data_IF_736979856244
#
_entry.id   IF_736979856244
#
_cell.length_a   1.000
_cell.length_b   1.000
_cell.length_c   1.000
_cell.angle_alpha   90.00
_cell.angle_beta   90.00
_cell.angle_gamma   90.00
#
_symmetry.space_group_name_H-M   'P 1'
#
loop_
_entity.id
_entity.type
_entity.pdbx_description
1 polymer ?
#
# COMPACT_ATOMS: atom_id res chain seq x y z
N UNK A 1 8.50 11.73 25.93
CA UNK A 1 7.60 12.19 24.92
C UNK A 1 7.89 13.29 24.04
N UNK A 2 8.92 14.31 23.26
CA UNK A 2 9.35 14.54 22.92
C UNK A 2 8.88 15.92 22.54
N UNK A 3 7.41 15.72 21.77
CA UNK A 3 6.37 16.39 21.33
C UNK A 3 5.98 16.78 22.45
N UNK A 4 5.21 15.90 23.55
CA UNK A 4 4.83 16.85 24.81
C UNK A 4 5.63 17.52 25.42
N UNK A 5 6.65 17.17 26.23
CA UNK A 5 7.73 18.14 26.45
C UNK A 5 7.81 19.85 25.95
N UNK A 6 7.84 19.72 24.51
CA UNK A 6 8.39 20.51 23.70
C UNK A 6 6.69 21.60 23.73
N UNK A 7 5.63 21.04 23.91
CA UNK A 7 4.49 21.61 23.87
C UNK A 7 4.32 22.07 25.29
N UNK A 8 4.82 21.47 26.21
CA UNK A 8 4.53 21.90 27.59
C UNK A 8 5.42 23.13 27.81
N UNK A 9 6.90 23.13 27.40
CA UNK A 9 7.53 24.25 27.67
C UNK A 9 7.16 25.44 26.86
N UNK A 10 6.62 25.32 25.56
CA UNK A 10 6.40 26.17 24.75
C UNK A 10 4.65 27.02 25.43
N UNK A 11 4.04 26.25 26.31
CA UNK A 11 2.86 26.63 26.65
C UNK A 11 2.71 27.04 28.23
N UNK A 12 3.81 27.08 28.43
CA UNK A 12 4.76 27.15 30.11
C UNK A 12 4.77 28.86 30.25
N UNK A 13 5.05 29.28 28.95
CA UNK A 13 5.30 31.04 28.76
C UNK A 13 4.51 31.66 28.36
N UNK A 14 3.28 30.68 28.22
CA UNK A 14 2.25 31.79 27.99
C UNK A 14 0.64 32.40 28.78
N UNK A 15 0.53 33.48 28.71
CA UNK A 15 -0.44 34.06 29.83
C UNK A 15 -1.72 33.22 29.26
N UNK A 16 -2.38 33.46 28.11
CA UNK A 16 -3.17 32.23 27.82
C UNK A 16 -2.71 30.83 27.13
N UNK A 17 -3.19 29.74 28.15
CA UNK A 17 -2.61 28.29 27.67
C UNK A 17 -3.67 27.92 27.03
N UNK A 18 -2.79 27.29 25.66
CA UNK A 18 -3.17 26.21 24.42
C UNK A 18 -3.49 25.11 25.03
N UNK A 19 -4.98 24.85 24.22
CA UNK A 19 -4.91 22.90 24.03
C UNK A 19 -4.09 22.48 22.60
N UNK A 20 -3.36 21.19 22.41
CA UNK A 20 -3.05 20.59 21.33
C UNK A 20 -4.16 19.28 21.33
N UNK A 21 -4.20 19.68 19.82
CA UNK A 21 -4.93 18.18 19.40
C UNK A 21 -4.21 17.70 18.28
N UNK A 22 -4.32 16.56 18.30
CA UNK A 22 -3.76 15.37 17.37
C UNK A 22 -4.72 14.68 16.74
N UNK A 23 -4.35 14.44 15.28
CA UNK A 23 -5.35 12.99 14.77
C UNK A 23 -4.20 12.12 14.09
N UNK A 24 -3.59 11.01 14.59
CA UNK A 24 -2.65 10.35 14.45
C UNK A 24 -3.29 9.36 13.89
N UNK A 25 -4.01 8.85 12.69
CA UNK A 25 -4.85 7.88 12.28
C UNK A 25 -3.90 7.18 11.45
N UNK A 26 -2.94 7.54 11.26
CA UNK A 26 -2.03 6.33 10.21
C UNK A 26 -0.88 5.74 11.19
N UNK A 27 -0.96 6.30 12.61
CA UNK A 27 0.07 5.73 13.63
C UNK A 27 -0.75 4.79 14.11
N UNK A 28 -1.94 4.74 14.19
CA UNK A 28 -2.89 3.74 15.18
C UNK A 28 -2.97 2.53 14.15
N UNK A 29 -3.13 2.24 12.89
CA UNK A 29 -3.49 1.10 12.01
C UNK A 29 -2.85 1.16 10.64
N UNK A 30 -1.76 1.63 10.25
CA UNK A 30 -0.25 1.47 9.68
C UNK A 30 0.11 0.16 9.31
N UNK A 31 0.52 -0.29 11.05
CA UNK A 31 1.62 -1.40 10.96
C UNK A 31 0.67 -2.67 10.89
N UNK A 32 -0.73 -2.77 11.16
CA UNK A 32 -1.20 -3.84 11.16
C UNK A 32 -2.27 -4.18 9.80
N UNK A 33 -1.69 -3.61 8.93
CA UNK A 33 -1.89 -3.88 7.52
C UNK A 33 -0.79 -4.06 6.34
N UNK A 34 -1.22 -5.38 5.45
CA UNK A 34 -0.46 -5.71 4.47
C UNK A 34 -0.88 -5.89 3.21
N UNK A 35 -0.79 -4.85 1.80
CA UNK A 35 -0.77 -5.27 0.47
C UNK A 35 0.00 -6.16 -0.41
N UNK A 36 -1.02 -6.77 -0.27
CA UNK A 36 -0.17 -8.01 -1.28
C UNK A 36 -1.00 -8.65 -2.39
N UNK A 37 -0.06 -8.52 -3.67
CA UNK A 37 0.27 -8.35 -4.57
C UNK A 37 1.02 -9.27 -5.90
N UNK A 38 0.27 -10.23 -6.70
CA UNK A 38 0.85 -11.00 -7.67
C UNK A 38 1.58 -10.34 -8.79
N UNK A 39 2.59 -10.77 -9.00
CA UNK A 39 3.90 -10.78 -9.97
C UNK A 39 3.16 -11.30 -11.26
N UNK A 40 2.91 -10.02 -12.69
CA UNK A 40 2.10 -10.34 -13.93
C UNK A 40 3.37 -10.73 -14.57
N UNK A 41 4.21 -10.31 -14.41
CA UNK A 41 5.37 -9.83 -15.78
C UNK A 41 6.34 -9.46 -14.92
N UNK A 42 8.00 -9.76 -15.61
CA UNK A 42 9.16 -9.28 -14.83
C UNK A 42 10.26 -8.93 -16.19
N UNK A 43 10.56 -8.16 -16.59
CA UNK A 43 11.34 -7.25 -17.40
C UNK A 43 12.49 -6.76 -17.56
N UNK A 44 13.66 -6.92 -18.26
CA UNK A 44 15.23 -7.23 -17.80
C UNK A 44 15.47 -6.40 -19.28
N UNK A 45 15.42 -5.00 -18.47
CA UNK A 45 16.50 -4.55 -19.55
C UNK A 45 17.78 -4.03 -19.56
N UNK A 46 18.43 -3.46 -20.10
CA UNK A 46 19.78 -3.15 -19.82
C UNK A 46 20.19 -2.10 -18.75
N UNK A 47 19.70 -1.38 -18.04
CA UNK A 47 19.83 -0.30 -16.73
C UNK A 47 19.06 -0.82 -15.56
N UNK A 48 17.51 -1.29 -16.35
CA UNK A 48 16.76 -1.27 -15.21
C UNK A 48 15.99 -2.68 -15.27
N UNK A 49 15.47 -3.25 -13.66
CA UNK A 49 14.46 -4.06 -14.25
C UNK A 49 13.48 -3.89 -13.61
N UNK A 50 11.96 -4.00 -14.15
CA UNK A 50 10.74 -4.10 -13.89
C UNK A 50 10.14 -5.35 -13.38
N UNK A 51 9.20 -4.95 -12.40
CA UNK A 51 8.11 -6.00 -11.74
C UNK A 51 6.57 -5.61 -12.10
N UNK A 52 6.10 -6.02 -12.99
CA UNK A 52 4.34 -5.62 -13.12
C UNK A 52 3.99 -6.43 -12.23
N UNK A 53 2.84 -6.43 -11.71
CA UNK A 53 2.09 -6.41 -10.53
C UNK A 53 0.65 -6.91 -11.13
N UNK A 54 -0.09 -7.13 -10.64
CA UNK A 54 -1.70 -7.56 -11.01
C UNK A 54 -2.69 -6.57 -9.88
N UNK A 55 -1.77 -5.49 -9.58
CA UNK A 55 -2.55 -4.34 -9.07
C UNK A 55 -1.79 -3.05 -9.63
N UNK A 56 -2.86 -1.71 -9.16
CA UNK A 56 -2.00 -0.41 -9.59
C UNK A 56 -2.52 0.81 -8.23
N UNK A 57 -2.38 2.11 -8.76
CA UNK A 57 -2.69 3.26 -8.15
C UNK A 57 -4.26 2.89 -7.39
N UNK A 58 -5.16 2.61 -8.46
CA UNK A 58 -6.13 2.19 -7.80
C UNK A 58 -6.86 1.35 -6.75
N UNK A 59 -6.01 0.62 -6.33
CA UNK A 59 -5.80 -0.33 -5.42
C UNK A 59 -4.93 0.38 -3.76
N UNK A 60 -3.54 0.97 -4.25
CA UNK A 60 -3.01 1.70 -3.16
C UNK A 60 -2.37 2.80 -4.09
N UNK A 61 -2.97 4.01 -3.59
CA UNK A 61 -2.88 5.10 -4.18
C UNK A 61 -1.54 6.08 -3.64
N UNK A 62 -1.43 5.85 -2.50
CA UNK A 62 -0.91 6.65 -1.64
C UNK A 62 0.94 6.69 -1.89
N UNK A 63 1.91 5.96 -2.75
CA UNK A 63 2.59 5.70 -3.01
C UNK A 63 2.98 6.91 -4.46
N UNK A 64 2.06 6.52 -5.75
CA UNK A 64 1.68 7.27 -6.69
C UNK A 64 1.17 9.15 -6.39
N UNK A 65 0.68 9.29 -5.47
CA UNK A 65 -0.28 10.19 -4.64
C UNK A 65 0.91 11.36 -3.76
N UNK A 66 1.31 10.83 -3.01
CA UNK A 66 2.42 10.99 -1.60
C UNK A 66 3.60 11.07 -2.09
N UNK A 67 3.88 10.19 -3.15
CA UNK A 67 5.10 9.59 -2.90
C UNK A 67 5.36 8.92 -1.36
N UNK A 68 4.51 8.00 -1.08
CA UNK A 68 4.90 7.27 0.36
C UNK A 68 5.62 6.39 0.05
N UNK A 69 6.88 5.93 0.60
CA UNK A 69 7.76 4.92 0.71
C UNK A 69 6.76 3.79 1.86
N UNK A 70 7.13 2.53 0.76
CA UNK A 70 6.66 1.58 2.13
C UNK A 70 7.70 0.01 1.54
N UNK A 71 7.74 -0.57 2.92
CA UNK A 71 8.66 -1.36 2.77
C UNK A 71 8.27 -3.20 1.59
N UNK A 72 8.83 -3.01 0.61
CA UNK A 72 7.84 -4.56 -0.56
C UNK A 72 9.29 -5.18 0.14
N UNK A 73 8.35 -6.41 0.17
CA UNK A 73 9.07 -7.96 0.26
C UNK A 73 8.40 -8.80 -1.12
N UNK A 74 9.27 -9.84 -1.23
CA UNK A 74 8.92 -10.96 -2.14
C UNK A 74 8.95 -12.35 -1.13
N UNK A 75 7.72 -12.55 -1.08
CA UNK A 75 7.36 -13.43 -0.16
C UNK A 75 7.50 -14.90 -0.63
N UNK A 76 7.17 -14.92 -1.81
CA UNK A 76 7.23 -16.35 -2.71
C UNK A 76 8.41 -16.74 -2.93
N UNK A 77 9.90 -15.95 -2.81
CA UNK A 77 11.37 -16.18 -3.66
C UNK A 77 11.73 -17.11 -2.14
N UNK A 78 12.52 -17.70 -2.56
CA UNK A 78 13.54 -18.82 -1.99
C UNK A 78 14.64 -18.10 -2.48
N UNK A 79 14.93 -17.31 -3.60
CA UNK A 79 16.66 -17.41 -4.20
C UNK A 79 17.13 -16.18 -3.16
N UNK A 80 18.57 -16.20 -2.62
CA UNK A 80 19.54 -15.49 -2.19
C UNK A 80 19.92 -14.33 -3.18
N UNK A 81 19.82 -14.39 -3.84
CA UNK A 81 20.39 -13.27 -5.06
C UNK A 81 19.38 -12.07 -4.96
N UNK A 82 19.87 -10.80 -5.08
CA UNK A 82 19.33 -9.34 -4.71
C UNK A 82 19.05 -8.89 -5.55
N UNK A 83 18.21 -7.94 -6.25
CA UNK A 83 18.36 -7.63 -7.63
C UNK A 83 17.94 -6.16 -7.28
N UNK A 84 17.74 -5.29 -7.85
CA UNK A 84 17.32 -3.25 -8.17
C UNK A 84 16.10 -4.26 -8.97
N UNK A 85 14.98 -3.42 -8.35
CA UNK A 85 13.82 -3.46 -9.10
C UNK A 85 12.94 -2.11 -9.44
N UNK A 86 12.07 -2.09 -10.44
CA UNK A 86 10.72 -1.06 -10.37
C UNK A 86 9.65 -1.48 -9.90
N UNK A 87 8.84 -1.65 -9.48
CA UNK A 87 7.52 -2.42 -9.08
C UNK A 87 6.52 -1.25 -9.50
N UNK A 88 6.04 -1.51 -10.73
CA UNK A 88 4.96 -0.90 -11.30
C UNK A 88 3.58 -1.38 -11.75
N UNK A 89 2.41 -0.69 -11.37
CA UNK A 89 1.24 -1.21 -11.57
C UNK A 89 0.91 -1.92 -13.20
N UNK A 90 -0.65 -1.42 -13.41
CA UNK A 90 -1.30 -2.43 -14.51
C UNK A 90 -2.04 -0.92 -15.52
N UNK A 91 -2.07 0.34 -14.27
CA UNK A 91 -2.52 1.24 -14.91
C UNK A 91 -1.91 1.73 -16.25
N UNK A 92 -2.50 2.61 -17.08
CA UNK A 92 -1.56 3.45 -18.44
C UNK A 92 -1.39 4.30 -17.48
N UNK A 93 -1.65 5.25 -16.44
CA UNK A 93 -0.90 6.80 -15.81
C UNK A 93 0.02 6.23 -15.18
N UNK A 94 0.85 7.28 -14.71
CA UNK A 94 1.94 7.30 -13.37
C UNK A 94 1.62 6.26 -12.37
N UNK A 95 2.08 4.78 -12.58
CA UNK A 95 1.84 3.65 -11.88
C UNK A 95 3.26 2.66 -11.39
N UNK A 96 3.93 3.83 -10.29
CA UNK A 96 5.06 3.00 -10.01
C UNK A 96 4.56 3.26 -8.59
N UNK A 97 4.93 1.86 -7.98
CA UNK A 97 5.13 1.79 -6.51
C UNK A 97 6.07 1.74 -6.32
N UNK A 98 7.05 1.84 -6.58
CA UNK A 98 8.31 2.23 -6.46
C UNK A 98 9.90 2.17 -7.43
N UNK A 99 10.02 2.91 -7.43
CA UNK A 99 11.44 3.33 -8.83
C UNK A 99 12.60 2.51 -8.44
N UNK A 100 13.33 2.24 -6.97
CA UNK A 100 14.16 1.74 -6.62
C UNK A 100 13.59 0.51 -5.50
N UNK A 101 13.40 -0.75 -5.96
CA UNK A 101 13.64 -1.11 -4.04
C UNK A 101 14.78 -3.11 -4.33
N UNK A 102 14.78 -2.92 -3.65
CA UNK A 102 16.24 -4.70 -3.58
C UNK A 102 15.25 -5.42 -2.92
N UNK A 103 14.90 -6.29 -4.46
CA UNK A 103 14.36 -7.59 -3.72
C UNK A 103 14.83 -9.12 -3.85
N UNK A 104 14.28 -10.11 -3.10
CA UNK A 104 14.96 -11.66 -3.90
C UNK A 104 14.70 -11.91 -5.34
N UNK A 105 15.41 -12.40 -5.90
CA UNK A 105 14.76 -12.40 -7.48
C UNK A 105 14.00 -12.79 -7.35
N UNK A 106 13.15 -12.36 -8.12
CA UNK A 106 11.63 -11.99 -8.25
C UNK A 106 11.30 -12.79 -9.79
N UNK A 107 10.34 -13.93 -9.75
CA UNK A 107 10.13 -14.47 -11.39
C UNK A 107 7.98 -14.01 -11.75
N UNK A 108 7.69 -14.31 -12.53
CA UNK A 108 6.48 -14.50 -12.63
C UNK A 108 5.39 -15.22 -11.90
N UNK A 109 3.96 -14.89 -11.43
CA UNK A 109 3.75 -15.93 -9.94
C UNK A 109 3.79 -15.26 -8.54
N UNK A 110 5.16 -14.54 -8.45
CA UNK A 110 5.76 -14.56 -7.31
C UNK A 110 4.79 -13.60 -6.38
N UNK A 111 4.66 -13.36 -5.31
CA UNK A 111 3.38 -12.66 -4.73
C UNK A 111 4.56 -11.71 -3.40
N UNK A 112 4.62 -10.34 -3.98
CA UNK A 112 4.91 -8.99 -3.22
C UNK A 112 4.09 -8.66 -2.00
N UNK A 113 4.46 -8.45 -1.13
CA UNK A 113 4.01 -7.80 0.47
C UNK A 113 4.27 -6.24 0.61
N UNK A 114 3.27 -5.86 0.54
CA UNK A 114 3.74 -4.01 0.98
C UNK A 114 3.45 -3.65 2.71
N UNK A 115 4.23 -3.73 3.35
CA UNK A 115 4.39 -3.19 4.49
C UNK A 115 3.48 -1.86 4.66
N UNK A 116 2.72 -1.79 6.01
CA UNK A 116 2.45 -0.36 6.65
C UNK A 116 1.25 0.00 5.61
N UNK A 117 0.40 -1.02 4.73
CA UNK A 117 -0.93 -0.38 4.20
C UNK A 117 -2.25 -0.74 4.93
N UNK A 118 -2.53 -0.50 6.52
CA UNK A 118 -3.22 -0.68 6.90
C UNK A 118 -4.80 0.95 7.22
N UNK A 119 -3.40 1.47 6.79
CA UNK A 119 -4.09 3.25 6.91
C UNK A 119 -3.80 3.64 5.10
N UNK A 120 -5.35 3.96 4.97
CA UNK A 120 -5.69 4.69 3.97
C UNK A 120 -4.88 3.97 2.62
N UNK A 121 -4.67 2.78 2.40
CA UNK A 121 -4.78 1.47 1.89
C UNK A 121 -6.41 1.66 0.77
N UNK A 122 -7.21 0.89 1.62
CA UNK A 122 -8.71 0.57 1.09
C UNK A 122 -9.39 1.35 0.77
N UNK A 123 -9.23 2.35 2.16
CA UNK A 123 -10.14 3.83 1.86
C UNK A 123 -9.75 4.60 1.12
N UNK A 124 -8.98 4.72 0.33
CA UNK A 124 -8.52 5.58 -0.91
C UNK A 124 -8.61 4.56 -1.90
N UNK A 125 -8.91 2.94 -2.03
CA UNK A 125 -8.94 2.50 -3.64
C UNK A 125 -10.21 2.98 -3.86
N UNK A 126 -10.18 3.00 -5.66
CA UNK A 126 -11.23 3.17 -6.46
C UNK A 126 -11.45 2.07 -7.39
N UNK A 127 -12.63 2.18 -8.12
CA UNK A 127 -12.63 1.49 -9.56
C UNK A 127 -12.37 2.71 -10.86
N UNK A 128 -11.00 2.77 -10.66
CA UNK A 128 -10.46 3.89 -12.04
C UNK A 128 -10.23 2.83 -12.91
N UNK A 129 -10.17 2.99 -14.10
CA UNK A 129 -10.80 2.52 -14.80
C UNK A 129 -11.22 0.90 -15.10
N UNK A 130 -12.75 1.37 -14.37
CA UNK A 130 -13.27 -0.08 -14.02
C UNK A 130 -12.86 -1.29 -13.40
N UNK A 131 -11.76 -1.03 -12.43
CA UNK A 131 -11.07 -2.22 -12.08
C UNK A 131 -11.93 -2.59 -10.91
N UNK A 132 -12.27 -3.47 -10.36
CA UNK A 132 -12.59 -4.26 -9.08
C UNK A 132 -11.84 -3.81 -8.27
N UNK A 133 -12.32 -3.34 -6.67
CA UNK A 133 -11.21 -3.37 -5.49
C UNK A 133 -10.99 -4.90 -5.12
N UNK A 134 -9.90 -5.24 -4.53
CA UNK A 134 -9.69 -6.38 -3.89
C UNK A 134 -10.65 -6.67 -2.67
N UNK A 135 -10.40 -8.16 -2.11
CA UNK A 135 -10.70 -8.39 -0.73
C UNK A 135 -10.12 -7.92 0.13
N UNK A 136 -10.68 -7.90 1.67
CA UNK A 136 -9.59 -7.56 2.62
C UNK A 136 -9.70 -9.03 3.53
N UNK A 137 -8.84 -9.36 3.83
CA UNK A 137 -9.31 -10.49 4.95
C UNK A 137 -8.39 -10.13 6.30
N UNK A 138 -8.91 -10.54 7.50
CA UNK A 138 -8.25 -10.16 8.93
C UNK A 138 -7.69 -11.80 8.88
N UNK A 139 -6.40 -11.34 9.53
CA UNK A 139 -5.70 -12.59 10.18
C UNK A 139 -5.37 -12.23 12.00
N UNK A 140 -5.95 -13.26 12.49
CA UNK A 140 -5.97 -13.10 14.34
C UNK A 140 -5.87 -14.25 14.55
N UNK A 141 -5.52 -14.40 15.99
CA UNK A 141 -5.43 -15.73 16.81
C UNK A 141 -5.58 -17.00 15.54
N UNK A 142 -4.33 -16.99 14.42
CA UNK A 142 -4.06 -17.73 13.90
C UNK A 142 -5.62 -18.09 12.96
N UNK A 143 -6.40 -17.71 13.12
CA UNK A 143 -7.63 -17.42 11.88
C UNK A 143 -7.38 -16.84 11.12
N UNK A 144 -8.01 -16.99 9.67
CA UNK A 144 -8.31 -16.72 8.59
C UNK A 144 -9.28 -16.12 8.71
N UNK A 145 -10.28 -14.95 8.36
CA UNK A 145 -11.69 -14.32 8.22
C UNK A 145 -11.75 -13.77 6.71
N UNK A 146 -12.42 -13.83 6.02
CA UNK A 146 -12.70 -13.02 4.94
C UNK A 146 -13.92 -11.60 5.49
N UNK A 147 -13.23 -10.63 5.52
CA UNK A 147 -13.80 -9.15 6.39
C UNK A 147 -14.63 -8.27 4.87
N UNK A 148 -13.65 -8.83 3.82
CA UNK A 148 -14.77 -7.83 2.81
C UNK A 148 -14.22 -8.92 0.88
N UNK A 149 -15.37 -9.25 0.81
CA UNK A 149 -15.68 -9.57 -0.61
C UNK A 149 -15.01 -8.68 -1.54
N UNK A 150 -13.86 -9.67 -2.38
CA UNK A 150 -13.82 -8.52 -3.93
C UNK A 150 -14.88 -8.42 -4.32
N UNK A 151 -14.56 -7.04 -5.25
CA UNK A 151 -16.26 -6.58 -5.63
C UNK A 151 -16.61 -7.53 -7.28
N UNK A 152 -17.26 -7.39 -7.72
CA UNK A 152 -17.84 -8.11 -8.76
C UNK A 152 -18.02 -7.11 -10.08
N UNK A 153 -18.71 -7.43 -11.14
CA UNK A 153 -19.05 -6.58 -12.10
C UNK A 153 -20.81 -6.09 -11.70
N UNK A 154 -21.19 -6.59 -10.88
CA UNK A 154 -22.70 -5.92 -10.27
C UNK A 154 -22.46 -4.94 -8.99
N UNK A 155 -21.25 -5.22 -8.72
CA UNK A 155 -20.70 -4.17 -7.28
C UNK A 155 -20.67 -2.62 -8.08
N UNK A 156 -20.03 -2.84 -9.48
CA UNK A 156 -18.96 -1.73 -10.04
C UNK A 156 -20.72 -0.95 -10.83
N UNK A 157 -21.64 -1.97 -11.07
CA UNK A 157 -22.72 -0.88 -12.10
C UNK A 157 -23.95 -0.72 -11.25
N UNK A 158 -24.48 -1.24 -9.98
CA UNK A 158 -25.36 -1.74 -9.05
C UNK A 158 -26.00 -0.38 -8.61
N UNK A 159 -25.34 1.27 -9.13
CA UNK A 159 -25.95 2.04 -9.07
C UNK A 159 -26.60 3.15 -10.17
N UNK A 160 -26.37 2.29 -11.71
CA UNK A 160 -26.80 2.57 -13.00
C UNK A 160 -27.78 1.93 -13.39
N UNK A 161 -28.71 2.73 -14.08
CA UNK A 161 -30.02 2.63 -14.45
C UNK A 161 -30.03 2.23 -15.80
N UNK A 162 -30.19 1.43 -16.05
CA UNK A 162 -29.83 0.71 -17.70
C UNK A 162 -31.79 0.46 -18.20
#
# INVERSE_FOLDING_TARGET
>A
NKLGNKFAEFNSNRKNKIRMHIEPGKFLVSECGYFLTKVNYVNHRINKNFIHVNSGLNHFLRPMFYGSKHSIENISSNSNEIKNYSVVGYICETDTFSEKVNLKKTNEGDILCFKNAGAYCFSMSSNYNSRFRPPEVLVSNNEIKLIRKRESFKDLIRNQSV
#
